data_IF_069477783287
#
_entry.id   IF_069477783287
#
_cell.length_a   1.000
_cell.length_b   1.000
_cell.length_c   1.000
_cell.angle_alpha   90.00
_cell.angle_beta   90.00
_cell.angle_gamma   90.00
#
_symmetry.space_group_name_H-M   'P 1'
#
loop_
_entity.id
_entity.type
_entity.pdbx_description
1 polymer ?
#
# COMPACT_ATOMS: atom_id res chain seq x y z
N UNK A 1 17.08 1.25 -0.27
CA UNK A 1 16.32 1.09 0.61
C UNK A 1 15.04 0.26 0.01
N UNK A 2 14.72 -0.57 0.46
CA UNK A 2 13.52 -1.75 0.49
C UNK A 2 12.69 -1.45 0.99
N UNK A 3 11.15 -1.18 0.52
CA UNK A 3 10.14 -0.20 0.87
C UNK A 3 8.51 -1.95 0.81
N UNK A 4 8.08 -2.01 1.77
CA UNK A 4 6.93 -2.51 1.84
C UNK A 4 5.41 -1.66 2.22
N UNK A 5 4.46 -2.24 1.45
CA UNK A 5 3.32 -1.04 1.85
C UNK A 5 2.41 -2.05 1.98
N UNK A 6 1.53 -1.09 3.26
CA UNK A 6 0.76 -1.79 3.66
C UNK A 6 -0.66 -1.64 2.66
N UNK A 7 -2.33 -2.31 3.19
CA UNK A 7 -3.43 -2.43 2.47
C UNK A 7 -3.93 -0.75 2.27
N UNK A 8 -3.76 0.06 3.78
CA UNK A 8 -4.25 1.16 3.98
C UNK A 8 -3.98 2.70 2.78
N UNK A 9 -2.50 1.94 2.44
CA UNK A 9 -2.07 3.04 1.43
C UNK A 9 -2.42 2.71 0.11
N UNK A 10 -2.74 1.39 -0.39
CA UNK A 10 -3.53 0.50 -1.21
C UNK A 10 -4.77 1.21 -1.48
N UNK A 11 -5.64 1.55 -0.61
CA UNK A 11 -7.14 1.87 -0.35
C UNK A 11 -6.91 2.97 -0.99
N UNK A 12 -6.33 4.16 -0.29
CA UNK A 12 -6.25 5.66 -0.36
C UNK A 12 -5.75 5.73 -1.88
N UNK A 13 -5.14 5.31 -2.74
CA UNK A 13 -4.06 5.34 -4.04
C UNK A 13 -5.58 5.06 -4.64
N UNK A 14 -7.04 4.38 -4.52
CA UNK A 14 -8.21 4.08 -5.15
C UNK A 14 -9.25 4.99 -4.38
N UNK A 15 -9.19 5.28 -3.53
CA UNK A 15 -10.47 5.92 -3.14
C UNK A 15 -10.37 7.63 -3.97
N UNK A 16 -11.86 8.00 -3.79
CA UNK A 16 -11.79 9.36 -3.93
C UNK A 16 -12.09 10.14 -2.97
N UNK A 17 -12.19 9.96 -1.74
CA UNK A 17 -12.34 10.33 -0.79
C UNK A 17 -11.75 11.80 0.15
N UNK A 18 -10.66 11.50 -0.09
CA UNK A 18 -9.17 11.92 0.22
C UNK A 18 -8.28 12.43 -1.06
N UNK A 19 -8.17 13.35 -1.78
CA UNK A 19 -7.47 13.85 -2.67
C UNK A 19 -6.29 13.77 -2.67
N UNK A 20 -5.83 14.62 -1.43
CA UNK A 20 -4.21 14.45 -1.11
C UNK A 20 -3.52 13.23 -0.22
N UNK A 21 -4.42 12.87 0.14
CA UNK A 21 -3.67 11.23 0.31
C UNK A 21 -3.65 10.25 -0.38
N UNK A 22 -4.75 10.60 -1.80
CA UNK A 22 -5.08 9.58 -3.02
C UNK A 22 -3.54 9.94 -3.95
N UNK A 23 -3.35 11.05 -3.38
CA UNK A 23 -1.95 11.78 -4.78
C UNK A 23 -0.69 10.87 -3.77
N UNK A 24 -0.58 11.06 -2.46
CA UNK A 24 0.36 10.60 -2.17
C UNK A 24 0.64 9.18 -2.22
N UNK A 25 -0.60 8.71 -1.92
CA UNK A 25 -0.93 7.33 -2.11
C UNK A 25 -0.03 6.38 -3.28
N UNK A 26 -1.26 7.48 -4.48
CA UNK A 26 -0.21 6.93 -5.70
C UNK A 26 1.10 7.43 -6.05
N UNK A 27 1.63 8.19 -5.07
CA UNK A 27 3.61 8.73 -5.44
C UNK A 27 3.88 7.47 -5.01
N UNK A 28 3.70 7.30 -3.73
CA UNK A 28 4.35 6.01 -2.72
C UNK A 28 4.48 4.42 -3.94
N UNK A 29 2.83 4.40 -4.22
CA UNK A 29 2.88 3.15 -5.36
C UNK A 29 3.78 3.52 -6.53
N UNK A 30 4.06 4.67 -7.37
CA UNK A 30 5.48 4.87 -8.30
C UNK A 30 6.80 4.83 -7.96
N UNK A 31 7.26 4.55 -6.45
CA UNK A 31 8.22 3.66 -6.07
C UNK A 31 8.78 2.52 -6.81
N UNK A 32 9.48 2.14 -7.57
CA UNK A 32 9.48 0.58 -8.42
C UNK A 32 10.06 0.10 -7.34
N UNK A 33 9.79 -1.25 -7.19
CA UNK A 33 10.25 -2.18 -6.26
C UNK A 33 9.59 -2.54 -5.08
N UNK A 34 8.84 -1.97 -4.78
CA UNK A 34 8.18 -2.36 -3.20
C UNK A 34 7.60 -3.38 -3.07
N UNK A 35 7.44 -4.00 -2.29
CA UNK A 35 6.52 -5.31 -1.92
C UNK A 35 5.23 -5.09 -1.05
N UNK A 36 4.51 -5.63 -1.57
CA UNK A 36 3.03 -5.69 -1.07
C UNK A 36 3.21 -7.64 -0.14
N UNK A 37 2.02 -8.06 0.13
CA UNK A 37 2.29 -9.47 0.43
C UNK A 37 0.36 -9.63 -0.27
N UNK A 38 0.68 -10.99 -0.50
CA UNK A 38 -0.80 -11.82 -0.63
C UNK A 38 -2.15 -11.51 0.33
N UNK A 39 -1.98 -11.22 1.62
CA UNK A 39 -2.24 -11.04 2.54
C UNK A 39 -3.27 -8.92 2.18
N UNK A 40 -2.00 -8.41 1.59
CA UNK A 40 -2.43 -6.84 1.08
C UNK A 40 -3.72 -6.95 0.35
N UNK A 41 -2.81 -7.66 -0.74
CA UNK A 41 -4.18 -8.19 -1.90
C UNK A 41 -5.40 -8.40 -1.33
N UNK A 42 -5.53 -9.20 -0.55
CA UNK A 42 -6.85 -9.74 -0.42
C UNK A 42 -8.03 -8.50 0.63
N UNK A 43 -6.60 -8.14 1.34
CA UNK A 43 -7.43 -6.81 2.73
C UNK A 43 -8.11 -5.63 1.34
N UNK A 44 -7.12 -5.70 0.59
CA UNK A 44 -7.50 -4.26 -0.26
C UNK A 44 -8.70 -4.93 -1.11
N UNK A 45 -8.58 -6.20 -1.94
CA UNK A 45 -10.15 -6.87 -2.41
C UNK A 45 -12.00 -6.38 -1.58
N UNK A 46 -11.02 -6.96 -0.70
CA UNK A 46 -12.34 -6.73 0.61
C UNK A 46 -12.83 -5.46 0.80
N UNK A 47 -11.49 -4.30 0.95
CA UNK A 47 -11.50 -3.10 1.27
C UNK A 47 -12.85 -2.39 0.26
N UNK A 48 -12.22 -2.98 -1.63
CA UNK A 48 -12.50 -2.41 -2.67
C UNK A 48 -14.04 -2.70 -2.76
N UNK A 49 -14.24 -4.17 -2.82
CA UNK A 49 -15.97 -4.46 -2.83
C UNK A 49 -16.95 -3.79 -1.88
N UNK A 50 -16.18 -3.26 -0.58
CA UNK A 50 -17.21 -3.34 0.67
C UNK A 50 -17.49 -1.84 0.64
N UNK A 51 -15.63 -1.08 0.27
CA UNK A 51 -15.85 0.31 1.27
C UNK A 51 -16.10 1.53 -0.20
N UNK A 52 -15.58 0.90 -1.42
CA UNK A 52 -15.01 1.71 -2.57
C UNK A 52 -15.94 1.58 -3.48
N UNK A 53 -16.75 0.81 -3.30
CA UNK A 53 -17.81 -0.27 -4.65
C UNK A 53 -17.35 -0.19 -5.64
N UNK A 54 -15.80 -0.78 -5.89
CA UNK A 54 -15.51 -1.08 -7.17
C UNK A 54 -16.21 -2.82 -7.47
N UNK A 55 -16.81 -2.45 -8.65
CA UNK A 55 -17.30 -3.71 -9.59
C UNK A 55 -16.00 -4.63 -9.35
N UNK A 56 -16.07 -6.37 -9.55
CA UNK A 56 -15.39 -7.48 -8.93
C UNK A 56 -14.21 -7.43 -9.80
N UNK A 57 -14.77 -6.85 -11.63
CA UNK A 57 -13.65 -6.94 -12.69
C UNK A 57 -12.83 -5.88 -12.41
N UNK A 58 -12.90 -4.35 -11.88
CA UNK A 58 -12.35 -3.45 -11.88
C UNK A 58 -11.11 -3.96 -10.95
N UNK A 59 -11.76 -4.38 -9.62
CA UNK A 59 -10.64 -4.69 -8.68
C UNK A 59 -9.80 -6.17 -9.17
N UNK A 60 -10.39 -7.06 -9.99
CA UNK A 60 -9.43 -8.21 -10.40
C UNK A 60 -8.69 -7.65 -11.35
N UNK A 61 -8.15 -6.34 -12.19
CA UNK A 61 -7.35 -5.87 -12.86
C UNK A 61 -6.60 -4.75 -12.16
N UNK A 62 -7.14 -4.57 -11.05
CA UNK A 62 -6.08 -3.88 -10.21
C UNK A 62 -5.22 -4.42 -9.46
N UNK A 63 -5.81 -5.48 -9.03
CA UNK A 63 -4.75 -6.86 -8.44
C UNK A 63 -3.53 -7.24 -9.49
N UNK A 64 -3.97 -7.59 -10.53
CA UNK A 64 -3.41 -8.15 -11.78
C UNK A 64 -2.01 -6.74 -11.89
N UNK A 65 -2.58 -5.28 -11.92
CA UNK A 65 -1.32 -4.37 -12.35
C UNK A 65 -0.46 -4.53 -11.07
N UNK A 66 -1.58 -4.49 -10.00
CA UNK A 66 -0.36 -4.21 -8.52
C UNK A 66 0.74 -5.50 -8.33
N UNK A 67 0.22 -6.66 -8.93
CA UNK A 67 0.89 -7.97 -8.75
C UNK A 67 2.11 -8.15 -9.78
N UNK A 68 1.81 -7.84 -10.94
CA UNK A 68 3.25 -6.65 -12.32
C UNK A 68 3.93 -5.79 -11.86
N UNK A 69 3.48 -4.66 -11.40
CA UNK A 69 4.38 -4.10 -10.88
C UNK A 69 5.03 -3.98 -9.45
N UNK A 70 4.56 -4.70 -9.19
CA UNK A 70 5.48 -4.87 -7.80
C UNK A 70 5.84 -6.33 -7.30
N UNK A 71 6.86 -6.34 -5.68
CA UNK A 71 7.17 -8.03 -5.66
C UNK A 71 6.11 -8.49 -4.81
N UNK A 72 5.90 -9.55 -4.91
CA UNK A 72 4.34 -10.14 -4.46
C UNK A 72 4.90 -11.23 -3.16
N UNK A 73 5.25 -10.68 -2.13
CA UNK A 73 5.60 -11.85 -0.71
C UNK A 73 4.01 -12.75 -0.78
N UNK A 74 4.17 -14.11 -1.03
CA UNK A 74 3.22 -15.01 -0.89
C UNK A 74 2.95 -15.20 1.16
N UNK A 75 2.25 -15.48 1.52
CA UNK A 75 2.15 -15.67 2.70
C UNK A 75 2.25 -16.75 3.13
N UNK A 76 2.64 -17.42 3.95
CA UNK A 76 3.43 -18.67 4.31
C UNK A 76 2.48 -18.91 6.30
N UNK A 77 3.32 -20.56 6.29
CA UNK A 77 3.17 -20.72 7.24
C UNK A 77 4.19 -19.87 8.51
N UNK A 78 5.17 -19.78 8.40
CA UNK A 78 6.10 -19.01 9.14
C UNK A 78 6.10 -18.12 9.17
N UNK A 79 5.04 -16.86 8.30
CA UNK A 79 4.95 -15.64 8.32
C UNK A 79 3.73 -15.76 9.90
N UNK A 80 2.81 -16.78 9.80
CA UNK A 80 1.44 -16.85 10.49
C UNK A 80 2.23 -16.69 11.96
N UNK A 81 2.91 -18.26 11.92
CA UNK A 81 3.71 -18.16 13.64
C UNK A 81 4.34 -17.08 13.83
N UNK A 82 5.83 -16.17 12.93
CA UNK A 82 6.03 -14.81 13.54
C UNK A 82 5.29 -14.07 13.85
N UNK A 83 3.93 -13.49 13.05
CA UNK A 83 2.84 -12.93 13.46
C UNK A 83 2.38 -13.11 14.84
N UNK A 84 2.48 -14.37 15.27
CA UNK A 84 1.45 -14.62 16.83
C UNK A 84 3.23 -14.15 17.61
N UNK A 85 3.81 -14.51 17.50
CA UNK A 85 4.70 -13.62 18.24
C UNK A 85 5.20 -12.37 18.40
N UNK A 86 5.09 -11.34 17.04
CA UNK A 86 4.82 -9.80 16.83
C UNK A 86 3.88 -9.55 17.76
N UNK A 87 2.85 -9.72 17.57
CA UNK A 87 1.60 -9.80 18.23
C UNK A 87 1.54 -9.49 19.92
N UNK A 88 2.22 -11.06 20.39
CA UNK A 88 2.26 -10.80 22.12
C UNK A 88 3.58 -9.97 22.42
N UNK A 89 4.75 -9.72 21.31
CA UNK A 89 5.90 -8.65 21.76
C UNK A 89 5.34 -7.56 21.29
N UNK A 90 4.65 -6.51 20.73
CA UNK A 90 5.27 -5.38 20.32
C UNK A 90 3.06 -5.11 20.53
N UNK A 91 2.72 -5.81 21.15
CA UNK A 91 0.92 -5.22 21.27
C UNK A 91 -0.01 -5.04 20.31
N UNK A 92 0.35 -5.67 18.70
CA UNK A 92 -0.10 -4.89 17.84
C UNK A 92 -1.43 -6.20 17.45
N UNK A 93 -2.74 -5.70 16.76
CA UNK A 93 -3.33 -7.00 16.19
C UNK A 93 -2.72 -8.16 15.44
N UNK A 94 -3.07 -9.53 15.05
CA UNK A 94 -2.83 -10.16 14.50
C UNK A 94 -2.82 -10.06 13.44
N UNK A 95 -3.27 -9.22 12.59
CA UNK A 95 -3.26 -9.48 11.02
C UNK A 95 -2.24 -7.72 10.43
N UNK A 96 -2.10 -6.95 11.87
CA UNK A 96 -0.85 -6.13 11.77
C UNK A 96 0.29 -6.47 11.90
N UNK A 97 0.55 -7.25 12.71
CA UNK A 97 1.79 -8.13 12.92
C UNK A 97 1.61 -9.09 11.89
N UNK A 98 0.92 -9.83 11.31
CA UNK A 98 0.96 -10.11 9.88
C UNK A 98 1.66 -9.56 8.51
N UNK A 99 1.20 -8.44 8.82
CA UNK A 99 1.92 -7.41 7.82
C UNK A 99 3.38 -7.10 8.11
N UNK A 100 3.34 -7.09 9.14
CA UNK A 100 4.71 -6.55 9.91
C UNK A 100 5.87 -7.58 9.86
N UNK A 101 5.79 -9.25 10.03
CA UNK A 101 6.06 -10.50 9.88
C UNK A 101 6.28 -10.47 7.82
N UNK A 102 5.71 -9.64 6.64
CA UNK A 102 5.56 -10.02 5.70
C UNK A 102 6.69 -9.19 5.07
N UNK A 103 6.60 -7.51 5.61
CA UNK A 103 7.57 -7.20 5.59
C UNK A 103 9.40 -7.14 6.41
N UNK A 104 9.14 -7.75 7.47
CA UNK A 104 10.44 -8.52 7.86
C UNK A 104 11.11 -9.48 6.34
N UNK A 105 10.40 -10.16 5.91
CA UNK A 105 10.69 -11.55 5.28
C UNK A 105 10.53 -11.26 4.17
N UNK A 106 10.23 -10.12 3.73
CA UNK A 106 10.55 -9.33 2.53
C UNK A 106 12.16 -8.87 2.22
N UNK A 107 12.78 -8.82 3.78
CA UNK A 107 14.15 -7.71 3.74
C UNK A 107 13.75 -6.48 3.68
N UNK A 108 12.58 -5.77 3.90
CA UNK A 108 11.86 -4.48 4.24
C UNK A 108 12.60 -4.08 4.70
N UNK A 109 13.16 -2.29 4.95
CA UNK A 109 13.72 -0.99 5.95
C UNK A 109 12.74 -0.52 6.23
N UNK A 110 11.78 0.05 5.05
CA UNK A 110 10.60 0.81 5.70
C UNK A 110 9.25 -0.21 5.63
N UNK A 111 8.41 0.12 6.31
CA UNK A 111 6.88 -0.21 6.22
C UNK A 111 6.02 0.74 6.30
N UNK A 112 5.31 1.34 5.02
CA UNK A 112 4.43 2.50 4.61
C UNK A 112 3.11 1.62 5.70
N UNK A 113 2.66 2.75 6.35
CA UNK A 113 1.18 2.39 6.70
C UNK A 113 0.55 3.51 7.34
N UNK A 114 -1.06 3.80 7.61
CA UNK A 114 -1.25 4.54 8.15
C UNK A 114 -2.01 4.15 9.87
N UNK A 115 -1.75 2.95 9.77
CA UNK A 115 -2.50 2.17 11.03
C UNK A 115 -2.02 1.60 11.54
N UNK A 116 -0.22 1.73 11.53
CA UNK A 116 0.67 1.45 12.82
C UNK A 116 1.15 2.85 13.76
N UNK A 117 2.51 2.46 14.41
CA UNK A 117 2.65 3.86 15.08
C UNK A 117 3.85 4.29 14.24
N UNK A 118 3.78 5.83 14.05
CA UNK A 118 4.57 5.87 13.04
C UNK A 118 6.07 6.23 13.61
N UNK A 119 7.24 5.89 13.45
CA UNK A 119 8.55 6.13 13.79
C UNK A 119 9.21 5.32 14.26
N UNK A 120 8.20 3.94 15.04
CA UNK A 120 8.52 2.82 15.65
C UNK A 120 9.30 1.82 14.55
N UNK A 121 10.38 1.49 15.43
CA UNK A 121 11.49 0.65 14.56
C UNK A 121 11.34 -0.99 15.29
N UNK A 122 10.51 -1.84 14.78
CA UNK A 122 10.50 -3.75 14.98
C UNK A 122 12.12 -3.96 14.77
N UNK A 123 12.77 -4.90 15.96
CA UNK A 123 13.63 -5.56 15.55
C UNK A 123 14.87 -4.93 15.63
N UNK A 124 14.93 -3.52 15.87
CA UNK A 124 16.14 -2.67 14.78
C UNK A 124 16.24 -2.49 13.58
N UNK A 125 15.14 -3.06 12.84
CA UNK A 125 15.44 -3.34 11.06
C UNK A 125 13.80 -2.46 10.45
N UNK A 126 13.01 -2.65 10.90
CA UNK A 126 11.66 -2.13 10.01
C UNK A 126 11.17 -1.29 10.84
N UNK A 127 11.28 0.07 9.79
CA UNK A 127 10.97 1.56 10.28
C UNK A 127 9.16 1.79 10.09
N UNK A 128 8.59 1.80 10.99
CA UNK A 128 7.20 2.57 10.51
C UNK A 128 6.98 3.56 9.97
N UNK A 129 6.50 3.76 9.27
CA UNK A 129 6.24 5.54 8.81
C UNK A 129 4.94 5.59 7.95
N UNK A 130 4.36 6.18 8.30
CA UNK A 130 2.56 6.94 7.62
C UNK A 130 3.43 7.98 6.34
N UNK A 131 2.68 7.53 5.10
CA UNK A 131 3.25 8.32 4.29
C UNK A 131 2.59 9.72 3.80
N UNK A 132 1.36 9.91 5.15
CA UNK A 132 0.52 10.76 4.89
C UNK A 132 0.77 12.40 5.99
N UNK A 133 2.25 11.79 6.72
CA UNK A 133 2.26 12.49 7.79
C UNK A 133 3.17 13.96 7.21
N UNK A 134 3.41 15.55 7.82
CA UNK A 134 4.02 16.45 7.19
C UNK A 134 5.55 16.02 6.95
N UNK A 135 6.13 15.44 7.77
CA UNK A 135 7.24 14.88 7.77
C UNK A 135 7.91 13.94 7.03
N UNK A 136 7.14 13.11 6.47
CA UNK A 136 7.21 12.20 5.14
C UNK A 136 7.42 13.17 3.83
N UNK A 137 7.20 14.48 3.64
CA UNK A 137 6.99 15.32 3.01
C UNK A 137 8.78 15.32 2.79
N UNK A 138 9.75 15.93 3.24
CA UNK A 138 11.00 15.95 3.43
C UNK A 138 12.01 14.87 2.91
N UNK A 139 11.21 13.72 3.69
CA UNK A 139 12.14 12.30 2.80
C UNK A 139 11.55 12.08 1.34
N UNK A 140 10.43 12.59 0.56
CA UNK A 140 10.52 12.09 -0.46
C UNK A 140 11.15 13.15 -1.70
N UNK A 141 11.69 14.27 -1.30
CA UNK A 141 12.30 15.49 -1.76
C UNK A 141 13.85 14.79 -1.72
N UNK A 142 14.32 14.04 -1.29
CA UNK A 142 15.52 13.26 -1.24
C UNK A 142 15.29 12.69 -2.21
N UNK A 143 13.90 11.58 -2.60
CA UNK A 143 13.57 10.66 -2.99
C UNK A 143 13.71 11.31 -4.95
N UNK A 144 13.12 12.33 -4.59
CA UNK A 144 12.74 13.28 -6.04
C UNK A 144 14.18 13.33 -6.98
N UNK A 145 14.99 13.58 -6.00
CA UNK A 145 15.96 13.99 -6.44
C UNK A 145 17.01 13.09 -7.02
N UNK A 146 17.09 11.67 -6.54
CA UNK A 146 17.86 10.58 -7.03
C UNK A 146 17.29 9.62 -7.93
N UNK A 147 15.64 10.10 -7.92
CA UNK A 147 14.95 9.84 -9.05
C UNK A 147 15.35 10.07 -10.89
N UNK A 148 15.88 11.82 -10.63
CA UNK A 148 15.88 12.23 -11.70
C UNK A 148 17.17 11.94 -12.65
N UNK A 149 17.69 11.08 -11.65
CA UNK A 149 19.31 10.38 -12.22
C UNK A 149 18.87 9.07 -13.13
N UNK A 150 17.71 8.52 -13.16
CA UNK A 150 17.27 7.60 -13.35
C UNK A 150 15.83 7.34 -14.46
N UNK A 151 15.95 8.02 -15.76
CA UNK A 151 14.87 7.73 -16.39
C UNK A 151 14.54 6.52 -16.70
N UNK A 152 13.27 5.80 -16.31
CA UNK A 152 12.81 4.84 -16.95
C UNK A 152 11.32 4.96 -17.00
N UNK A 153 10.44 4.94 -18.24
CA UNK A 153 9.35 4.97 -18.64
C UNK A 153 8.34 4.33 -17.62
N UNK A 154 7.69 4.62 -16.82
CA UNK A 154 6.41 3.84 -16.07
C UNK A 154 5.09 3.99 -16.69
N UNK A 155 4.43 2.99 -17.30
CA UNK A 155 3.33 3.11 -17.67
C UNK A 155 2.55 4.04 -16.23
N UNK A 156 1.20 4.94 -16.15
CA UNK A 156 0.56 5.42 -15.84
C UNK A 156 -0.74 4.70 -15.78
N UNK A 157 -1.54 4.14 -14.14
CA UNK A 157 -2.66 3.34 -14.78
C UNK A 157 -3.61 4.41 -15.06
N UNK A 158 -4.22 3.93 -16.34
CA UNK A 158 -5.63 4.83 -16.72
C UNK A 158 -6.72 4.99 -15.95
N UNK A 159 -7.20 5.40 -15.07
CA UNK A 159 -8.39 5.64 -14.47
C UNK A 159 -9.14 5.83 -15.14
N UNK A 160 -9.86 5.02 -15.43
CA UNK A 160 -11.23 5.34 -16.20
C UNK A 160 -12.34 6.03 -15.38
N UNK A 161 -12.66 8.01 -15.40
CA UNK A 161 -12.78 8.15 -14.50
C UNK A 161 -14.51 8.69 -15.18
N UNK A 162 -15.41 7.68 -14.64
CA UNK A 162 -17.03 7.56 -15.11
C UNK A 162 -17.67 8.93 -14.85
N UNK A 163 -17.58 9.94 -15.40
CA UNK A 163 -18.54 10.82 -15.12
C UNK A 163 -20.23 10.20 -15.29
N UNK A 164 -20.82 10.35 -14.39
CA UNK A 164 -22.44 10.37 -14.12
C UNK A 164 -22.94 10.88 -15.15
N UNK A 165 -23.50 10.75 -15.91
CA UNK A 165 -24.54 11.01 -16.63
C UNK A 165 -26.13 11.20 -15.88
N UNK A 166 -26.26 11.94 -15.20
CA UNK A 166 -27.86 12.14 -14.35
C UNK A 166 -28.97 12.55 -16.08
N UNK A 167 -29.31 11.06 -15.67
CA UNK A 167 -30.59 11.55 -16.82
C UNK A 167 -31.85 11.55 -15.78
N UNK A 168 -32.11 13.13 -16.29
CA UNK A 168 -33.40 13.52 -16.12
C UNK A 168 -34.44 12.98 -16.70
N UNK A 169 -35.56 12.10 -16.56
CA UNK A 169 -36.79 11.72 -16.82
C UNK A 169 -37.60 12.66 -17.09
N UNK A 170 -37.94 13.61 -17.77
CA UNK A 170 -39.18 13.97 -18.42
C UNK A 170 -40.37 13.18 -19.30
N UNK A 171 -41.86 12.90 -17.90
CA UNK A 171 -42.78 12.55 -18.92
C UNK A 171 -42.95 11.00 -18.63
#
# INVERSE_FOLDING_TARGET
MSVFVDTSVLVYAYSTNDPNKAEIAREVLRISGGWISTQVLSEFSNVALRKLVMPPREIAEAVRQLAETRRVLTVQIGHVVAALELSRRYRYSYYDSLIIASALAAGATTLYTEDLHHGQTIDGILRIASPFRPEAKQARGVYRAVRSARSVSVLTPRLAVRRGRTRLSEK
#
